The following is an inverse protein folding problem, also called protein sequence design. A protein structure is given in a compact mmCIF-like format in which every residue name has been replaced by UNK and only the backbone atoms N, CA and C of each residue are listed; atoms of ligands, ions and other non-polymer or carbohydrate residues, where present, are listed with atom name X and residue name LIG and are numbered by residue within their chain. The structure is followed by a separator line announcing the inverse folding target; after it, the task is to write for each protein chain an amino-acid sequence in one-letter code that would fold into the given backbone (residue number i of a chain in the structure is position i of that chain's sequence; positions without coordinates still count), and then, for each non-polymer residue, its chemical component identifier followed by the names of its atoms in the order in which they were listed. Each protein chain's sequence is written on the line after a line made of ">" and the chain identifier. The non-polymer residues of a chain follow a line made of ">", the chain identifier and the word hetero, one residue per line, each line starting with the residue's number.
data_IF_624160858312
#
_entry.id   IF_624160858312
#
_cell.length_a   1.000
_cell.length_b   1.000
_cell.length_c   1.000
_cell.angle_alpha   90.00
_cell.angle_beta   90.00
_cell.angle_gamma   90.00
#
_symmetry.space_group_name_H-M   'P 1'
#
loop_
_entity.id
_entity.type
_entity.pdbx_description
1 polymer ?
#
# COMPACT_ATOMS: atom_id res chain seq x y z
N UNK A 1 -15.53 17.51 -9.66
CA UNK A 1 -15.72 18.47 -10.24
C UNK A 1 -15.11 19.59 -9.02
N UNK A 2 -15.13 20.72 -9.54
CA UNK A 2 -14.42 21.83 -9.39
C UNK A 2 -15.64 23.03 -8.36
N UNK A 3 -15.65 23.52 -7.67
CA UNK A 3 -16.83 24.24 -7.12
C UNK A 3 -16.27 25.17 -6.20
N UNK A 4 -16.92 26.63 -6.57
CA UNK A 4 -16.59 27.55 -5.52
C UNK A 4 -18.04 27.88 -4.73
N UNK A 5 -18.29 28.08 -3.59
CA UNK A 5 -19.43 28.54 -2.97
C UNK A 5 -19.24 29.90 -2.08
N UNK A 6 -20.07 30.80 -2.22
CA UNK A 6 -19.40 32.00 -1.31
C UNK A 6 -20.70 32.70 -0.98
N UNK A 7 -20.81 31.78 0.22
CA UNK A 7 -22.14 32.99 1.53
C UNK A 7 -22.28 34.42 1.60
N UNK A 8 -22.89 35.17 1.92
CA UNK A 8 -23.45 36.19 2.51
C UNK A 8 -24.23 36.59 3.77
N UNK A 9 -23.99 36.40 4.87
CA UNK A 9 -25.07 36.42 5.99
C UNK A 9 -24.68 37.65 6.96
N UNK A 10 -25.56 37.96 7.42
CA UNK A 10 -25.80 39.30 8.65
C UNK A 10 -25.50 38.36 10.36
N UNK A 11 -25.66 37.15 10.54
CA UNK A 11 -25.68 36.72 11.88
C UNK A 11 -24.94 34.90 11.76
N UNK A 12 -23.79 34.97 11.04
CA UNK A 12 -23.21 33.40 11.48
C UNK A 12 -23.02 33.08 12.55
N UNK A 13 -23.79 31.55 12.79
CA UNK A 13 -23.47 30.89 13.53
C UNK A 13 -22.59 29.46 12.72
N UNK A 14 -21.93 29.23 13.62
CA UNK A 14 -20.46 28.25 13.68
C UNK A 14 -20.77 27.00 14.35
N UNK A 15 -20.33 25.94 14.14
CA UNK A 15 -20.31 24.53 14.65
C UNK A 15 -18.81 24.69 15.50
N UNK A 16 -18.55 24.70 16.13
CA UNK A 16 -17.79 24.60 16.82
C UNK A 16 -16.60 25.84 16.83
N UNK A 17 -15.21 25.71 17.74
CA UNK A 17 -14.86 26.77 17.77
C UNK A 17 -13.65 27.31 16.92
N UNK A 18 -13.58 26.53 15.48
CA UNK A 18 -12.53 26.57 14.10
C UNK A 18 -13.45 27.69 13.41
N UNK A 19 -13.99 27.87 13.93
CA UNK A 19 -15.39 28.48 12.64
C UNK A 19 -15.77 27.61 11.32
N UNK A 20 -15.24 26.11 11.06
CA UNK A 20 -15.44 25.32 10.13
C UNK A 20 -16.13 25.10 9.53
N UNK A 21 -17.42 24.92 10.18
CA UNK A 21 -18.60 24.44 9.53
C UNK A 21 -19.85 25.56 10.00
N UNK A 22 -20.78 26.12 9.36
CA UNK A 22 -22.03 26.96 8.84
C UNK A 22 -23.00 26.12 9.99
N UNK A 23 -23.72 26.34 10.69
CA UNK A 23 -24.69 26.22 11.28
C UNK A 23 -26.41 26.70 10.70
N UNK A 24 -26.21 27.58 10.47
CA UNK A 24 -27.52 28.51 9.92
C UNK A 24 -28.48 27.42 8.94
N UNK A 25 -29.25 27.19 9.79
CA UNK A 25 -29.99 26.02 8.50
C UNK A 25 -31.05 26.85 7.48
N UNK A 26 -31.30 27.90 7.65
CA UNK A 26 -31.59 29.01 6.69
C UNK A 26 -30.66 28.82 5.62
N UNK A 27 -29.72 29.05 5.56
CA UNK A 27 -28.65 28.88 4.44
C UNK A 27 -28.18 27.74 3.71
N UNK A 28 -28.82 26.70 4.64
CA UNK A 28 -29.02 25.57 2.86
C UNK A 28 -29.92 25.32 2.49
N UNK A 29 -31.14 25.97 2.70
CA UNK A 29 -31.90 26.14 1.67
C UNK A 29 -32.40 27.33 0.98
N UNK A 30 -31.58 28.35 1.17
CA UNK A 30 -31.91 29.31 0.04
C UNK A 30 -30.59 29.24 -0.92
N UNK A 31 -29.51 28.33 -0.73
CA UNK A 31 -28.45 28.22 -1.58
C UNK A 31 -29.08 27.02 -2.54
N UNK A 32 -29.87 26.08 -1.42
CA UNK A 32 -30.01 25.22 -2.57
C UNK A 32 -31.63 25.60 -4.04
N UNK A 33 -32.45 26.41 -2.97
CA UNK A 33 -33.35 26.57 -3.78
C UNK A 33 -32.33 27.47 -5.26
N UNK A 34 -31.63 28.79 -5.07
CA UNK A 34 -30.57 29.66 -5.95
C UNK A 34 -30.34 28.38 -6.85
N UNK A 35 -29.45 27.67 -6.67
CA UNK A 35 -29.04 26.47 -7.12
C UNK A 35 -29.38 25.43 -7.61
N UNK A 36 -30.56 24.99 -7.33
CA UNK A 36 -31.80 23.95 -8.08
C UNK A 36 -32.13 24.70 -9.56
N UNK A 37 -32.63 26.32 -9.27
CA UNK A 37 -33.45 27.20 -10.26
C UNK A 37 -32.21 27.33 -10.98
N UNK A 38 -31.41 27.99 -10.77
CA UNK A 38 -29.80 28.18 -11.62
C UNK A 38 -29.39 26.59 -12.42
N UNK A 39 -29.18 26.01 -12.17
CA UNK A 39 -28.79 24.64 -12.53
C UNK A 39 -29.59 24.30 -13.34
N UNK A 40 -31.00 24.06 -12.75
CA UNK A 40 -32.09 23.51 -14.03
C UNK A 40 -32.30 24.77 -15.17
N UNK A 41 -31.99 25.48 -14.85
CA UNK A 41 -32.50 26.70 -16.39
C UNK A 41 -30.96 26.02 -17.21
N UNK A 42 -29.52 26.40 -16.73
CA UNK A 42 -28.10 25.89 -17.55
C UNK A 42 -28.63 24.89 -18.18
N UNK A 43 -28.93 23.50 -17.34
CA UNK A 43 -29.12 22.22 -18.21
C UNK A 43 -30.35 22.28 -19.40
N UNK A 44 -31.00 23.55 -19.18
CA UNK A 44 -32.22 23.08 -20.13
C UNK A 44 -31.88 24.14 -21.55
N UNK A 45 -31.37 25.25 -21.24
CA UNK A 45 -30.31 26.24 -21.94
C UNK A 45 -29.85 25.52 -22.75
N UNK A 46 -28.52 24.80 -22.00
CA UNK A 46 -27.06 24.03 -22.63
C UNK A 46 -27.48 22.76 -22.70
N UNK A 47 -28.17 22.05 -23.89
CA UNK A 47 -28.51 20.80 -23.95
C UNK A 47 -27.53 19.77 -24.37
N UNK A 48 -26.37 20.35 -24.97
CA UNK A 48 -25.39 19.79 -25.62
C UNK A 48 -24.34 19.25 -24.22
N UNK A 49 -23.82 20.27 -23.26
CA UNK A 49 -23.75 20.26 -21.99
C UNK A 49 -24.09 19.58 -20.75
N UNK A 50 -25.05 19.42 -20.78
CA UNK A 50 -25.87 19.11 -20.03
C UNK A 50 -26.21 17.56 -20.46
N UNK A 51 -25.80 16.82 -21.51
CA UNK A 51 -25.76 15.36 -21.78
C UNK A 51 -23.89 15.41 -21.33
N UNK A 52 -23.13 15.78 -21.79
CA UNK A 52 -22.14 15.46 -21.42
C UNK A 52 -22.27 15.48 -19.39
N UNK A 53 -22.65 16.56 -18.61
CA UNK A 53 -22.37 16.29 -17.40
C UNK A 53 -23.46 15.19 -16.95
N UNK A 54 -24.53 15.06 -17.46
CA UNK A 54 -24.92 13.38 -17.25
C UNK A 54 -24.76 12.35 -17.34
N UNK A 55 -24.13 12.24 -18.83
CA UNK A 55 -23.23 11.39 -19.18
C UNK A 55 -21.98 10.76 -18.20
N UNK A 56 -21.27 11.84 -18.19
CA UNK A 56 -20.04 11.88 -16.49
C UNK A 56 -21.04 11.52 -15.49
N UNK A 57 -21.92 11.79 -14.56
CA UNK A 57 -22.60 10.92 -13.79
C UNK A 57 -23.11 9.81 -14.09
N UNK A 58 -23.94 9.58 -15.36
CA UNK A 58 -24.10 8.33 -15.70
C UNK A 58 -23.12 7.23 -15.26
N UNK A 59 -22.04 7.20 -15.82
CA UNK A 59 -20.91 6.64 -15.98
C UNK A 59 -20.21 6.19 -14.27
N UNK A 60 -20.09 7.44 -13.76
CA UNK A 60 -19.56 7.35 -12.19
C UNK A 60 -20.74 6.58 -11.96
N UNK A 61 -21.91 6.75 -11.99
CA UNK A 61 -23.26 6.08 -11.13
C UNK A 61 -23.07 4.51 -11.40
N UNK A 62 -22.95 4.07 -12.56
CA UNK A 62 -22.72 2.81 -13.35
C UNK A 62 -21.33 1.80 -12.49
N UNK A 63 -20.22 2.52 -12.51
CA UNK A 63 -19.07 2.33 -11.76
C UNK A 63 -18.55 2.15 -10.47
N UNK A 64 -19.75 3.49 -9.78
CA UNK A 64 -19.76 2.62 -8.40
C UNK A 64 -20.96 1.37 -7.72
N UNK A 65 -21.77 0.98 -8.84
CA UNK A 65 -22.60 0.05 -9.06
C UNK A 65 -22.19 -0.88 -9.34
N UNK A 66 -20.99 -1.10 -9.99
CA UNK A 66 -19.81 -1.97 -10.18
C UNK A 66 -19.21 -2.81 -9.19
N UNK A 67 -18.45 -1.36 -8.83
CA UNK A 67 -17.83 -0.98 -7.56
C UNK A 67 -18.21 -2.26 -6.29
N UNK A 68 -19.55 -1.78 -6.09
CA UNK A 68 -20.45 -2.14 -4.99
C UNK A 68 -20.52 -3.47 -5.24
N UNK A 69 -21.38 -4.37 -6.46
CA UNK A 69 -21.06 -5.60 -6.79
C UNK A 69 -20.16 -6.38 -6.54
N UNK A 70 -18.75 -5.73 -7.37
CA UNK A 70 -17.29 -6.11 -7.12
C UNK A 70 -17.27 -6.62 -5.57
N UNK A 71 -17.21 -5.56 -4.59
CA UNK A 71 -17.08 -5.88 -3.21
C UNK A 71 -18.16 -7.13 -2.44
N UNK A 72 -19.70 -7.05 -2.99
CA UNK A 72 -20.20 -7.66 -2.77
C UNK A 72 -19.91 -8.82 -2.68
N UNK A 73 -19.22 -9.02 -3.73
CA UNK A 73 -18.93 -10.60 -4.08
C UNK A 73 -17.56 -11.17 -3.47
N UNK A 74 -16.25 -10.37 -3.19
CA UNK A 74 -15.48 -10.40 -2.38
C UNK A 74 -16.19 -10.72 -1.07
N UNK A 75 -16.94 -10.06 -0.52
CA UNK A 75 -17.58 -10.25 0.87
C UNK A 75 -18.50 -11.65 1.30
N UNK A 76 -19.20 -11.67 -0.12
CA UNK A 76 -19.99 -12.44 0.36
C UNK A 76 -19.10 -14.28 -0.18
N UNK A 77 -18.03 -14.33 -1.21
CA UNK A 77 -17.24 -15.32 -0.65
C UNK A 77 -16.46 -15.90 0.08
N UNK A 78 -15.89 -14.34 1.12
CA UNK A 78 -15.31 -14.55 2.28
C UNK A 78 -16.28 -14.72 3.79
N UNK A 79 -18.02 -14.77 3.72
CA UNK A 79 -18.74 -15.53 4.21
C UNK A 79 -19.30 -16.93 4.33
N UNK A 80 -19.96 -16.98 2.48
CA UNK A 80 -20.07 -17.65 2.31
C UNK A 80 -19.16 -19.29 1.98
N UNK A 81 -17.99 -19.12 1.88
CA UNK A 81 -17.23 -20.42 2.12
C UNK A 81 -16.35 -20.51 3.31
N UNK A 82 -17.01 -19.84 4.52
CA UNK A 82 -16.43 -19.59 6.07
C UNK A 82 -14.99 -19.41 5.75
N UNK A 83 -14.53 -18.08 6.34
CA UNK A 83 -13.42 -18.08 6.31
C UNK A 83 -11.88 -18.42 5.25
N UNK A 84 -12.69 -18.56 3.91
CA UNK A 84 -11.49 -19.36 3.14
C UNK A 84 -10.83 -18.34 3.29
N UNK A 85 -9.22 -18.28 3.88
CA UNK A 85 -7.99 -17.71 3.57
C UNK A 85 -7.88 -17.94 2.28
N UNK A 86 -7.21 -17.18 1.43
CA UNK A 86 -6.84 -17.06 0.00
C UNK A 86 -6.28 -18.65 0.01
N UNK A 87 -6.40 -19.26 -0.91
CA UNK A 87 -5.49 -20.30 -0.52
C UNK A 87 -3.66 -20.47 -0.79
N UNK A 88 -3.13 -19.57 -1.41
CA UNK A 88 -1.78 -19.14 -1.13
C UNK A 88 -1.28 -18.53 -0.21
N UNK A 89 -2.45 -18.50 0.62
CA UNK A 89 -1.82 -17.50 2.20
C UNK A 89 -1.49 -18.52 3.46
N UNK A 90 -0.17 -18.79 3.37
CA UNK A 90 0.05 -19.46 5.02
C UNK A 90 -0.14 -19.09 6.03
N UNK A 91 -1.49 -19.06 6.59
CA UNK A 91 -1.76 -18.33 7.70
C UNK A 91 -0.95 -18.78 9.40
N UNK A 92 -1.08 -18.34 10.36
CA UNK A 92 -0.44 -18.48 11.84
C UNK A 92 -1.45 -18.98 12.64
N UNK A 93 -0.68 -19.57 13.30
CA UNK A 93 -2.36 -20.61 14.30
C UNK A 93 -2.54 -19.14 15.83
N UNK A 94 -1.89 -18.33 15.74
CA UNK A 94 -2.81 -17.09 16.63
C UNK A 94 -3.04 -16.50 16.01
N UNK A 95 -4.55 -16.20 17.07
CA UNK A 95 -5.48 -15.03 16.61
C UNK A 95 -5.15 -13.94 16.74
N UNK A 96 -4.81 -13.39 17.94
CA UNK A 96 -4.28 -12.21 18.94
C UNK A 96 -3.81 -11.35 17.61
N UNK A 97 -4.71 -10.73 16.97
CA UNK A 97 -3.89 -9.58 16.15
C UNK A 97 -2.99 -8.67 16.74
N UNK A 98 -2.09 -8.38 18.04
CA UNK A 98 -1.39 -7.97 18.38
C UNK A 98 0.37 -8.46 18.14
N UNK A 99 -0.17 -9.49 18.56
CA UNK A 99 1.03 -10.65 18.26
C UNK A 99 1.51 -11.06 16.90
N UNK A 100 0.61 -10.71 16.04
CA UNK A 100 0.59 -11.63 14.57
C UNK A 100 1.38 -10.67 13.82
N UNK A 101 2.25 -11.13 12.93
CA UNK A 101 2.37 -10.45 11.40
C UNK A 101 1.79 -11.07 10.56
N UNK A 102 1.80 -10.34 8.69
CA UNK A 102 1.70 -10.67 7.83
C UNK A 102 2.93 -10.44 7.03
N UNK A 103 3.82 -11.45 5.97
CA UNK A 103 4.74 -10.58 4.94
C UNK A 103 4.27 -10.96 4.09
N UNK A 104 4.10 -9.58 2.98
CA UNK A 104 3.88 -9.82 1.91
C UNK A 104 4.90 -10.21 0.77
N UNK A 105 5.36 -10.94 0.47
CA UNK A 105 6.49 -11.82 -0.08
C UNK A 105 6.57 -11.87 -1.91
N UNK A 106 7.42 -11.44 -2.48
CA UNK A 106 7.60 -11.59 -3.86
C UNK A 106 7.95 -12.65 -4.49
N UNK A 107 6.78 -12.92 -5.14
CA UNK A 107 7.29 -14.49 -5.92
C UNK A 107 6.84 -15.66 -5.09
N UNK A 108 6.73 -17.43 -5.54
CA UNK A 108 6.10 -17.88 -4.81
C UNK A 108 7.59 -18.43 -4.39
N UNK A 109 9.08 -18.43 -4.96
CA UNK A 109 10.33 -19.12 -4.49
C UNK A 109 10.86 -18.57 -3.01
N UNK A 110 10.58 -16.92 -3.05
CA UNK A 110 10.90 -16.56 -1.67
C UNK A 110 9.47 -17.12 -0.92
N UNK A 111 8.22 -16.61 -1.24
CA UNK A 111 7.31 -17.48 -0.55
C UNK A 111 7.56 -18.89 0.14
N UNK A 112 7.77 -19.23 -0.69
CA UNK A 112 8.28 -21.10 0.05
C UNK A 112 9.51 -21.18 1.05
N UNK A 113 10.86 -20.08 0.47
CA UNK A 113 11.64 -20.08 1.60
C UNK A 113 11.07 -19.19 3.20
N UNK A 114 10.37 -18.41 3.37
CA UNK A 114 9.90 -17.48 4.26
C UNK A 114 8.76 -18.41 4.91
N UNK A 115 8.10 -19.46 4.20
CA UNK A 115 7.01 -20.12 4.85
C UNK A 115 7.44 -21.34 5.48
N UNK A 116 9.09 -21.92 5.46
CA UNK A 116 9.97 -22.63 5.77
C UNK A 116 10.29 -22.17 6.95
N UNK A 117 10.67 -20.74 7.31
CA UNK A 117 11.27 -20.27 7.71
C UNK A 117 10.83 -19.50 9.10
N UNK A 118 9.48 -18.97 8.88
CA UNK A 118 9.11 -18.17 10.21
C UNK A 118 8.27 -19.29 11.02
N UNK A 119 7.99 -18.45 12.20
CA UNK A 119 7.29 -18.73 13.36
C UNK A 119 6.10 -18.86 13.09
N UNK A 120 5.35 -20.33 12.82
CA UNK A 120 3.66 -20.45 12.42
C UNK A 120 3.28 -19.85 13.34
N UNK A 121 3.47 -19.79 14.46
CA UNK A 121 3.00 -19.58 15.48
C UNK A 121 2.09 -18.03 15.19
N UNK A 122 3.08 -17.08 14.67
CA UNK A 122 2.77 -15.73 14.71
C UNK A 122 2.84 -14.90 13.95
N UNK A 123 3.87 -15.46 12.22
CA UNK A 123 3.49 -15.37 11.68
C UNK A 123 2.98 -15.78 9.83
N UNK A 124 2.50 -15.46 9.42
CA UNK A 124 1.64 -15.20 8.39
C UNK A 124 2.38 -14.85 6.83
N UNK A 125 2.56 -15.79 6.28
CA UNK A 125 3.12 -15.36 4.83
C UNK A 125 2.14 -15.21 3.45
N UNK A 126 2.12 -14.27 2.99
CA UNK A 126 1.18 -14.12 1.86
C UNK A 126 2.35 -13.86 0.22
N UNK A 127 2.20 -14.98 -0.33
CA UNK A 127 3.46 -14.44 -2.21
C UNK A 127 2.37 -13.68 -2.81
N UNK A 128 3.53 -12.76 -3.14
CA UNK A 128 2.31 -12.45 -4.48
C UNK A 128 2.97 -12.94 -5.70
N UNK A 129 2.13 -12.39 -7.12
CA UNK A 129 2.64 -13.33 -8.15
C UNK A 129 2.60 -12.54 -9.09
N UNK A 130 4.05 -11.97 -9.74
CA UNK A 130 4.44 -11.22 -10.63
C UNK A 130 4.05 -9.43 -10.30
N UNK A 131 3.97 -8.55 -11.30
CA UNK A 131 3.92 -7.01 -10.93
C UNK A 131 2.15 -6.65 -10.39
N UNK A 132 1.61 -5.97 -9.11
CA UNK A 132 0.52 -6.14 -8.97
C UNK A 132 -0.21 -5.29 -9.68
N UNK A 133 -1.00 -5.08 -10.05
CA UNK A 133 -1.82 -3.88 -10.83
C UNK A 133 -1.77 -2.28 -9.73
N UNK A 134 -1.44 -1.47 -10.73
CA UNK A 134 -1.58 0.34 -10.35
C UNK A 134 -2.53 0.27 -10.36
N UNK A 135 -2.91 0.14 -9.12
CA UNK A 135 -4.53 1.13 -8.47
C UNK A 135 -4.78 2.76 -8.82
N UNK A 136 -3.61 3.24 -9.09
CA UNK A 136 -3.93 5.01 -9.22
C UNK A 136 -4.28 4.63 -10.50
N UNK A 137 -4.25 4.11 -11.24
CA UNK A 137 -4.75 4.32 -12.90
C UNK A 137 -6.07 3.03 -13.35
N UNK A 138 -6.66 2.33 -12.50
CA UNK A 138 -7.19 1.15 -11.95
C UNK A 138 -8.71 1.70 -11.35
N UNK A 139 -10.01 1.39 -11.84
CA UNK A 139 -11.18 1.54 -11.10
C UNK A 139 -11.18 0.49 -9.93
N UNK A 140 -11.92 0.71 -9.29
CA UNK A 140 -12.37 0.24 -8.04
C UNK A 140 -12.57 -1.23 -8.54
N UNK A 141 -13.95 -1.58 -9.48
CA UNK A 141 -14.21 -2.28 -10.24
C UNK A 141 -12.88 -3.35 -10.16
N UNK A 142 -12.31 -3.16 -11.32
CA UNK A 142 -10.79 -3.58 -11.74
C UNK A 142 -9.96 -4.15 -10.78
N UNK A 143 -10.07 -3.41 -9.71
CA UNK A 143 -8.83 -3.72 -8.68
C UNK A 143 -9.13 -4.66 -7.28
N UNK A 144 -10.13 -5.22 -7.79
CA UNK A 144 -11.16 -5.57 -6.78
C UNK A 144 -11.57 -7.13 -7.36
N UNK A 145 -11.35 -7.35 -9.03
CA UNK A 145 -11.26 -7.95 -9.81
C UNK A 145 -9.75 -8.93 -9.67
N UNK A 146 -9.01 -8.26 -9.19
CA UNK A 146 -7.45 -8.40 -9.46
C UNK A 146 -7.45 -9.90 -8.46
N UNK A 147 -6.83 -10.91 -8.33
CA UNK A 147 -6.87 -12.32 -7.76
C UNK A 147 -5.90 -11.63 -6.84
N UNK A 148 -4.66 -10.90 -6.92
CA UNK A 148 -3.69 -10.81 -6.46
C UNK A 148 -3.80 -9.68 -4.81
N UNK A 149 -4.94 -8.82 -5.56
CA UNK A 149 -4.77 -7.63 -4.78
C UNK A 149 -7.19 -8.63 -3.77
N UNK A 150 -7.29 -8.74 -4.36
CA UNK A 150 -8.62 -9.60 -3.52
C UNK A 150 -7.81 -10.53 -2.50
N UNK A 151 -6.61 -11.57 -2.68
CA UNK A 151 -5.99 -11.97 -1.84
C UNK A 151 -5.66 -11.60 -0.49
N UNK A 152 -5.04 -10.03 -1.01
CA UNK A 152 -4.43 -9.31 0.07
C UNK A 152 -5.63 -9.13 1.04
N UNK A 153 -6.89 -8.45 0.13
CA UNK A 153 -7.96 -7.64 1.06
C UNK A 153 -8.20 -9.16 2.22
N UNK A 154 -8.46 -9.85 1.61
CA UNK A 154 -9.21 -10.90 2.34
C UNK A 154 -8.31 -11.15 3.47
N UNK A 155 -6.81 -11.55 3.20
CA UNK A 155 -5.85 -11.68 4.42
C UNK A 155 -5.94 -10.64 5.61
N UNK A 156 -5.99 -9.33 5.06
CA UNK A 156 -6.29 -8.50 6.06
C UNK A 156 -7.11 -8.29 6.70
N UNK A 157 -8.65 -9.00 6.42
CA UNK A 157 -9.45 -9.11 7.03
C UNK A 157 -10.71 -7.66 7.05
N UNK A 158 -9.75 -6.42 7.12
CA UNK A 158 -10.69 -5.22 7.56
C UNK A 158 -11.72 -4.23 6.10
N UNK A 159 -11.93 -5.18 5.17
CA UNK A 159 -12.91 -4.92 3.92
C UNK A 159 -11.88 -3.87 3.48
N UNK A 160 -12.67 -3.00 2.70
CA UNK A 160 -12.34 -1.91 1.57
C UNK A 160 -13.39 -0.88 1.42
N UNK A 161 -13.04 0.54 1.17
CA UNK A 161 -14.02 1.06 0.92
C UNK A 161 -15.29 1.43 1.96
N UNK A 162 -16.16 1.60 2.05
CA UNK A 162 -17.02 1.67 2.64
C UNK A 162 -17.31 0.59 3.69
N UNK A 163 -16.60 -0.47 3.45
CA UNK A 163 -16.85 -1.85 4.80
C UNK A 163 -15.31 -1.85 5.05
N UNK A 164 -14.78 -0.96 4.98
CA UNK A 164 -13.52 -1.08 5.94
C UNK A 164 -13.89 -0.62 6.89
N UNK A 165 -13.07 -1.73 8.11
CA UNK A 165 -13.25 -1.62 9.43
C UNK A 165 -11.65 -2.37 10.13
N UNK A 166 -10.67 -0.76 10.85
CA UNK A 166 -9.63 -1.25 11.39
C UNK A 166 -9.78 -2.23 12.66
N UNK A 167 -11.13 -2.45 12.88
CA UNK A 167 -10.94 -3.35 14.13
C UNK A 167 -11.02 -5.11 14.26
N UNK A 168 -11.02 -5.21 12.83
CA UNK A 168 -11.43 -6.24 11.84
C UNK A 168 -9.93 -7.05 11.33
N UNK A 169 -8.76 -6.13 11.79
CA UNK A 169 -7.58 -6.44 11.11
C UNK A 169 -6.55 -7.82 11.91
N UNK A 170 -6.62 -8.43 11.26
CA UNK A 170 -5.74 -9.68 11.59
C UNK A 170 -4.68 -10.07 12.03
N UNK A 171 -3.87 -8.62 11.80
CA UNK A 171 -2.54 -9.06 11.23
C UNK A 171 -1.92 -7.55 11.98
N UNK A 172 -1.40 -7.62 13.00
CA UNK A 172 -0.97 -6.24 14.12
C UNK A 172 0.40 -5.16 13.13
N UNK A 173 0.94 -6.49 12.40
CA UNK A 173 2.23 -5.70 11.51
C UNK A 173 1.83 -6.65 10.62
N UNK A 174 1.55 -5.50 9.15
CA UNK A 174 2.06 -6.14 7.58
C UNK A 174 3.30 -5.89 7.32
N UNK A 175 4.12 -6.24 7.09
CA UNK A 175 5.63 -6.07 6.36
C UNK A 175 5.41 -6.35 4.86
N UNK A 176 5.93 -5.87 4.12
CA UNK A 176 6.44 -5.93 2.84
C UNK A 176 7.89 -6.49 2.91
N UNK A 177 7.88 -7.63 2.31
CA UNK A 177 8.90 -8.19 1.90
C UNK A 177 9.37 -8.83 0.59
N UNK A 178 10.60 -7.50 -0.56
CA UNK A 178 10.04 -7.67 -1.86
C UNK A 178 11.78 -7.73 -1.80
N UNK A 179 12.44 -8.25 -3.37
CA UNK A 179 13.84 -8.48 -3.29
C UNK A 179 14.57 -6.71 -3.27
N UNK A 180 16.10 -6.64 -3.46
CA UNK A 180 16.75 -6.04 -3.23
C UNK A 180 16.89 -5.32 -4.49
N UNK A 181 16.15 -5.37 -5.54
CA UNK A 181 16.29 -5.17 -7.21
C UNK A 181 15.65 -4.12 -7.82
N UNK A 182 15.55 -3.62 -9.18
CA UNK A 182 14.55 -2.80 -9.44
C UNK A 182 13.26 -3.46 -9.66
N UNK A 183 12.76 -4.87 -9.90
CA UNK A 183 11.39 -5.26 -9.93
C UNK A 183 10.79 -5.40 -7.80
N UNK A 184 11.59 -5.80 -6.97
CA UNK A 184 10.93 -5.56 -5.41
C UNK A 184 10.69 -3.99 -5.71
N UNK A 185 11.70 -3.11 -6.15
CA UNK A 185 11.41 -1.79 -5.35
C UNK A 185 9.95 -1.37 -6.35
N UNK A 186 9.96 -1.61 -7.94
CA UNK A 186 8.47 -1.63 -8.38
C UNK A 186 7.35 -2.21 -7.30
N UNK A 187 7.49 -3.68 -7.22
CA UNK A 187 6.30 -3.98 -6.31
C UNK A 187 6.32 -3.00 -5.39
N UNK A 188 6.92 -3.13 -4.39
CA UNK A 188 7.09 -2.14 -3.06
C UNK A 188 6.08 -0.66 -3.76
N UNK A 189 6.61 -0.17 -5.02
CA UNK A 189 6.06 1.05 -4.65
C UNK A 189 4.27 0.72 -5.16
N UNK A 190 4.15 -0.14 -5.73
CA UNK A 190 2.75 -0.63 -6.27
C UNK A 190 1.63 -0.89 -4.64
N UNK A 191 2.63 -1.75 -3.90
CA UNK A 191 2.19 -1.72 -2.74
C UNK A 191 1.58 -0.54 -1.65
N UNK A 192 2.54 0.20 -1.67
CA UNK A 192 2.70 1.54 -1.19
C UNK A 192 1.48 2.41 -1.47
N UNK A 193 1.39 2.20 -2.91
CA UNK A 193 -0.02 3.20 -3.70
C UNK A 193 -0.55 2.37 -3.01
N UNK A 194 -0.93 1.14 -3.32
CA UNK A 194 -2.17 0.12 -2.95
C UNK A 194 -2.91 0.82 -1.46
N UNK A 195 -1.93 0.37 -0.27
CA UNK A 195 -2.07 1.27 0.87
C UNK A 195 -2.38 2.33 1.17
N UNK A 196 -1.84 3.15 0.65
CA UNK A 196 -1.88 4.62 0.46
C UNK A 196 -3.46 4.95 0.32
N UNK A 197 -3.77 4.49 -0.72
CA UNK A 197 -4.95 4.86 -1.83
C UNK A 197 -6.64 4.27 -0.70
N UNK A 198 -6.18 2.60 -0.55
CA UNK A 198 -7.52 2.05 0.10
C UNK A 198 -7.27 1.75 1.58
N UNK A 199 -5.91 2.19 2.25
CA UNK A 199 -5.67 1.50 3.64
C UNK A 199 -4.97 2.62 4.55
N UNK A 200 -5.62 3.48 3.97
CA UNK A 200 -4.70 4.79 5.01
C UNK A 200 -4.57 4.99 6.43
N UNK A 201 -5.95 4.58 6.90
CA UNK A 201 -5.39 4.21 8.46
C UNK A 201 -4.72 3.15 8.85
N UNK A 202 -4.61 2.05 8.26
CA UNK A 202 -3.44 0.93 8.54
C UNK A 202 -1.96 1.43 8.46
N UNK A 203 -1.83 2.62 7.51
CA UNK A 203 -0.64 3.05 7.93
C UNK A 203 -0.04 4.16 8.67
N UNK A 204 -1.10 5.44 8.95
CA UNK A 204 -1.64 6.14 10.27
C UNK A 204 -2.03 5.28 11.61
N UNK A 205 -2.30 4.21 11.60
CA UNK A 205 -2.49 2.94 12.83
C UNK A 205 -1.13 2.42 13.25
N UNK A 206 0.34 2.90 12.23
CA UNK A 206 1.38 2.01 12.38
C UNK A 206 1.46 0.78 12.33
N UNK A 207 0.72 0.12 11.41
CA UNK A 207 0.58 -1.14 10.92
C UNK A 207 1.61 -1.45 9.69
N UNK A 208 1.86 -0.72 8.78
CA UNK A 208 2.88 -1.12 7.84
C UNK A 208 3.63 -1.10 7.73
N UNK A 209 4.85 -2.15 7.77
CA UNK A 209 5.89 -2.10 7.92
C UNK A 209 7.11 -2.68 5.96
N UNK A 210 8.03 -2.50 6.09
CA UNK A 210 9.13 -2.81 5.13
C UNK A 210 10.15 -3.45 5.49
N UNK A 211 10.52 -4.49 5.35
CA UNK A 211 11.47 -5.95 5.31
C UNK A 211 12.80 -4.94 5.22
N UNK A 212 14.16 -5.07 5.75
CA UNK A 212 15.09 -4.45 5.16
C UNK A 212 16.01 -5.85 5.49
N UNK A 213 16.33 -6.84 4.06
CA UNK A 213 16.94 -8.40 4.41
C UNK A 213 18.60 -7.16 4.32
N UNK A 214 19.44 -8.81 4.61
CA UNK A 214 20.71 -7.88 4.10
C UNK A 214 21.22 -7.95 2.61
N UNK A 215 22.19 -7.26 2.99
CA UNK A 215 22.88 -7.16 1.05
C UNK A 215 24.29 -7.30 0.90
N UNK A 216 25.11 -8.05 1.80
CA UNK A 216 26.17 -9.26 1.95
C UNK A 216 26.32 -10.01 3.28
N UNK A 217 26.75 -10.80 2.95
CA UNK A 217 27.20 -12.50 3.78
C UNK A 217 28.84 -12.27 3.71
N UNK A 218 29.56 -11.60 4.83
CA UNK A 218 31.00 -11.98 5.14
C UNK A 218 30.82 -13.20 5.43
N UNK A 219 31.95 -13.84 4.97
CA UNK A 219 32.45 -15.36 5.83
C UNK A 219 33.82 -15.41 5.68
N UNK A 220 34.37 -16.12 7.21
CA UNK A 220 35.66 -16.09 7.36
C UNK A 220 35.76 -17.20 8.47
N UNK A 221 36.24 -18.37 7.89
CA UNK A 221 36.20 -19.34 8.53
C UNK A 221 34.94 -19.77 8.83
N UNK A 222 34.66 -20.20 10.29
CA UNK A 222 33.50 -20.61 11.24
C UNK A 222 32.88 -18.83 11.53
N UNK A 223 33.17 -17.92 11.21
CA UNK A 223 32.33 -17.01 11.42
C UNK A 223 31.47 -16.15 10.36
N UNK A 224 30.41 -15.73 10.04
CA UNK A 224 29.35 -15.50 9.64
C UNK A 224 28.92 -14.05 9.77
N UNK A 225 29.03 -12.99 9.08
CA UNK A 225 28.36 -11.37 9.12
C UNK A 225 28.17 -11.34 7.93
N UNK A 226 26.57 -10.94 8.29
CA UNK A 226 25.15 -10.09 7.22
C UNK A 226 25.45 -8.72 7.73
N UNK A 227 25.38 -7.90 6.41
CA UNK A 227 26.02 -6.49 6.20
C UNK A 227 24.53 -6.16 5.50
N UNK A 228 24.37 -5.08 5.89
CA UNK A 228 23.04 -4.03 4.93
C UNK A 228 23.81 -2.94 4.51
N UNK A 229 25.04 -2.44 4.61
CA UNK A 229 25.23 -1.27 3.44
C UNK A 229 26.81 -1.72 3.30
N UNK A 230 27.19 -1.19 2.34
CA UNK A 230 28.74 -1.16 1.76
C UNK A 230 29.99 -0.96 2.82
N UNK A 231 29.38 0.15 3.11
CA UNK A 231 30.26 0.52 4.29
C UNK A 231 30.63 -0.12 5.77
N UNK A 232 29.71 -0.87 6.12
CA UNK A 232 29.82 -1.99 7.08
C UNK A 232 30.40 -3.23 6.66
N UNK A 233 30.45 -3.70 5.24
CA UNK A 233 31.12 -4.58 4.84
C UNK A 233 32.30 -4.55 4.70
N UNK A 234 32.74 -2.97 4.24
CA UNK A 234 34.60 -3.08 4.35
C UNK A 234 34.95 -2.57 5.95
N UNK A 235 33.98 -2.09 7.14
CA UNK A 235 34.56 -2.60 8.39
C UNK A 235 34.64 -3.73 9.11
N UNK A 236 33.55 -4.68 8.67
CA UNK A 236 33.44 -5.81 8.73
C UNK A 236 34.80 -6.79 8.26
N UNK A 237 35.31 -6.24 7.06
CA UNK A 237 36.28 -6.87 6.18
C UNK A 237 37.44 -6.47 6.78
N UNK A 238 37.72 -4.86 7.42
CA UNK A 238 38.46 -4.94 7.94
C UNK A 238 39.25 -5.25 9.31
N UNK A 239 38.15 -5.65 10.02
CA UNK A 239 38.33 -6.02 11.16
C UNK A 239 38.47 -7.85 11.44
N UNK A 240 38.79 -8.34 10.41
CA UNK A 240 38.84 -9.92 10.10
C UNK A 240 40.26 -10.02 10.05
N UNK A 241 40.51 -11.24 10.10
CA UNK A 241 42.11 -11.69 10.04
C UNK A 241 42.19 -11.52 8.52
N UNK A 242 43.55 -11.09 7.99
CA UNK A 242 44.13 -10.43 6.90
C UNK A 242 44.47 -12.23 6.29
N UNK A 243 44.97 -12.78 7.63
CA UNK A 243 45.76 -14.63 7.27
C UNK A 243 44.83 -14.95 6.56
N UNK A 244 43.71 -15.45 6.83
CA UNK A 244 42.53 -15.88 6.33
C UNK A 244 41.99 -15.76 5.23
N UNK A 245 41.26 -16.59 3.65
CA UNK A 245 40.37 -16.26 2.98
C UNK A 245 38.96 -15.63 3.65
N UNK A 246 38.53 -14.36 2.96
CA UNK A 246 37.20 -13.93 3.20
C UNK A 246 36.65 -14.44 1.81
N UNK A 247 35.29 -14.63 2.03
CA UNK A 247 34.29 -15.11 1.55
C UNK A 247 32.84 -14.44 1.52
N UNK A 248 32.98 -13.42 0.12
CA UNK A 248 32.01 -12.45 0.07
C UNK A 248 30.87 -12.62 -1.08
N UNK A 249 29.63 -13.15 -0.52
CA UNK A 249 28.65 -13.35 -0.88
C UNK A 249 27.37 -11.97 -0.83
N UNK A 250 27.24 -11.48 -2.31
CA UNK A 250 26.34 -10.57 -2.22
C UNK A 250 24.74 -10.95 -2.68
N UNK A 251 23.59 -10.82 -1.78
CA UNK A 251 21.87 -10.95 -2.25
C UNK A 251 21.58 -10.14 -2.95
N UNK A 252 21.02 -10.75 -3.83
CA UNK A 252 20.28 -9.85 -4.96
C UNK A 252 18.62 -9.83 -4.80
N UNK A 253 18.31 -11.56 -4.80
CA UNK A 253 16.66 -11.97 -4.37
C UNK A 253 16.91 -12.72 -2.97
N UNK A 254 15.40 -12.97 -2.37
CA UNK A 254 15.09 -13.22 -1.64
C UNK A 254 15.11 -14.92 -1.53
N UNK A 255 14.79 -14.78 -2.45
CA UNK A 255 15.08 -16.73 -3.06
C UNK A 255 16.52 -17.54 -2.61
N UNK A 256 17.37 -16.65 -2.86
CA UNK A 256 18.90 -17.07 -2.90
C UNK A 256 19.17 -17.33 -1.28
N UNK A 257 18.41 -17.11 -0.60
CA UNK A 257 18.26 -17.12 1.25
C UNK A 257 17.74 -18.38 1.38
N UNK A 258 18.55 -19.49 2.08
CA UNK A 258 17.81 -20.93 2.68
C UNK A 258 17.27 -20.10 3.79
N UNK A 259 16.29 -20.83 4.02
CA UNK A 259 14.79 -20.75 5.37
C UNK A 259 15.46 -20.18 6.57
N UNK A 260 16.51 -21.05 6.84
CA UNK A 260 17.41 -20.18 8.60
C UNK A 260 17.88 -19.12 8.34
N UNK A 261 18.39 -18.82 6.88
CA UNK A 261 19.19 -17.50 6.73
C UNK A 261 18.15 -16.44 6.86
N UNK A 262 17.16 -16.43 6.08
CA UNK A 262 16.18 -15.55 6.09
C UNK A 262 15.13 -15.47 7.22
N UNK A 263 15.34 -16.28 8.52
CA UNK A 263 14.68 -16.29 9.53
C UNK A 263 15.56 -14.80 10.26
N UNK A 264 16.90 -15.43 10.16
CA UNK A 264 18.12 -14.89 11.39
C UNK A 264 18.40 -13.71 10.79
N UNK A 265 18.19 -13.33 9.61
CA UNK A 265 18.43 -11.50 9.20
C UNK A 265 17.09 -11.14 8.85
N UNK A 266 16.02 -11.57 9.01
CA UNK A 266 15.15 -10.91 8.23
C UNK A 266 13.59 -10.94 8.64
N UNK A 267 13.60 -12.36 9.29
CA UNK A 267 12.15 -12.39 10.17
C UNK A 267 12.34 -12.40 11.64
N UNK A 268 13.21 -12.93 11.97
CA UNK A 268 13.29 -12.81 13.86
C UNK A 268 13.11 -11.62 14.33
N UNK A 269 12.46 -11.18 15.79
CA UNK A 269 12.15 -10.11 15.32
C UNK A 269 12.96 -9.73 16.46
N UNK A 270 14.10 -10.26 17.24
CA UNK A 270 15.08 -9.75 18.14
C UNK A 270 16.11 -9.91 17.35
N UNK A 271 16.67 -9.76 15.88
CA UNK A 271 18.04 -9.76 15.16
C UNK A 271 17.17 -8.48 13.94
N UNK A 272 16.14 -8.32 13.48
CA UNK A 272 15.89 -8.26 12.19
C UNK A 272 15.16 -6.40 12.36
N UNK A 273 15.95 -6.15 11.32
CA UNK A 273 15.59 -4.01 11.11
C UNK A 273 14.59 -3.71 10.31
N UNK A 274 13.23 -3.32 10.20
CA UNK A 274 12.08 -3.01 9.61
C UNK A 274 12.08 -1.32 9.70
N UNK A 275 11.53 -0.92 8.41
CA UNK A 275 11.15 0.53 8.14
C UNK A 275 9.82 0.56 8.58
N UNK A 276 9.04 1.12 9.49
CA UNK A 276 8.00 1.73 9.82
C UNK A 276 7.73 2.95 8.95
N UNK A 277 6.44 2.55 8.09
CA UNK A 277 6.22 3.34 7.18
C UNK A 277 4.94 4.49 7.72
N UNK A 278 5.34 5.61 7.89
CA UNK A 278 4.37 6.95 8.25
C UNK A 278 4.10 7.96 7.14
N UNK A 279 2.81 8.53 7.32
CA UNK A 279 2.37 9.53 6.67
C UNK A 279 2.51 10.73 7.72
N UNK A 280 3.61 11.52 6.84
CA UNK A 280 3.86 12.96 7.49
C UNK A 280 3.17 14.04 6.71
N UNK A 281 3.27 13.85 5.68
CA UNK A 281 2.11 15.44 5.04
C UNK A 281 1.14 14.21 4.00
N UNK A 282 0.09 14.53 4.23
CA UNK A 282 -0.98 13.26 3.48
C UNK A 282 -1.17 14.07 1.72
N UNK A 283 -1.31 15.53 1.93
CA UNK A 283 -1.53 15.88 0.61
C UNK A 283 0.13 15.86 -0.31
N UNK A 284 1.11 15.97 0.42
CA UNK A 284 2.41 15.84 -0.58
C UNK A 284 3.27 14.62 -0.95
N UNK A 285 2.13 13.65 0.12
CA UNK A 285 2.41 11.77 -0.60
C UNK A 285 1.72 12.02 -1.72
N UNK A 286 -0.13 12.23 -1.71
CA UNK A 286 -0.41 12.43 -2.98
C UNK A 286 -0.51 12.41 -4.00
N UNK A 287 -0.14 13.83 -4.25
CA UNK A 287 0.47 14.71 -5.20
C UNK A 287 1.52 13.78 -5.79
N UNK A 288 2.83 13.28 -4.72
CA UNK A 288 3.96 12.14 -5.36
C UNK A 288 3.35 10.56 -6.20
N UNK A 289 2.35 10.23 -5.33
CA UNK A 289 1.59 9.17 -5.98
C UNK A 289 1.49 9.18 -7.47
N UNK A 290 0.18 10.80 -7.27
CA UNK A 290 -0.13 11.13 -8.90
C UNK A 290 0.87 11.29 -9.60
N UNK A 291 1.84 12.02 -9.41
CA UNK A 291 2.81 12.09 -10.16
C UNK A 291 3.53 10.97 -10.91
N UNK A 292 3.85 9.97 -10.05
CA UNK A 292 4.75 8.95 -10.36
C UNK A 292 4.01 7.44 -11.06
N UNK A 293 2.90 7.65 -10.23
CA UNK A 293 1.72 6.63 -10.31
C UNK A 293 0.15 7.13 -11.82
N UNK A 294 0.01 8.18 -11.56
CA UNK A 294 -0.81 8.55 -12.16
C UNK A 294 -1.39 8.35 -13.59
N UNK A 295 -1.72 8.79 -14.75
CA UNK A 295 -1.83 8.49 -16.35
C UNK A 295 -1.22 9.73 -16.69
N UNK A 296 -0.81 10.77 -15.91
CA UNK A 296 0.29 12.15 -17.08
C UNK A 296 1.67 11.49 -17.28
N UNK A 297 2.01 11.01 -18.03
CA UNK A 297 3.58 10.51 -18.85
C UNK A 297 4.42 11.79 -18.35
N UNK A 298 4.33 13.17 -18.68
CA UNK A 298 5.22 14.70 -18.87
C UNK A 298 5.57 14.87 -17.01
N UNK A 299 4.64 14.97 -16.91
CA UNK A 299 5.34 15.26 -14.81
C UNK A 299 5.93 14.04 -14.55
N UNK A 300 5.75 12.71 -14.70
CA UNK A 300 6.60 11.95 -14.42
C UNK A 300 7.64 11.85 -14.81
N UNK A 301 7.44 12.08 -16.04
CA UNK A 301 9.36 12.24 -16.82
C UNK A 301 9.97 13.12 -16.16
N UNK A 302 9.50 14.48 -16.06
CA UNK A 302 10.05 15.36 -15.66
C UNK A 302 10.99 15.33 -14.11
N UNK A 303 10.05 14.54 -13.18
CA UNK A 303 10.22 14.08 -12.13
C UNK A 303 11.84 13.45 -12.16
N UNK A 304 11.50 12.21 -12.99
CA UNK A 304 12.39 11.05 -13.25
C UNK A 304 13.87 12.06 -13.47
N UNK A 305 13.66 13.08 -14.44
CA UNK A 305 14.71 14.10 -14.99
C UNK A 305 15.87 14.78 -13.89
N UNK A 306 14.56 15.60 -12.82
CA UNK A 306 15.48 16.11 -11.63
C UNK A 306 16.05 15.17 -10.28
N UNK A 307 15.90 14.27 -10.56
CA UNK A 307 16.24 13.40 -9.61
C UNK A 307 17.28 11.77 -10.07
N UNK A 308 17.50 11.94 -11.60
CA UNK A 308 18.23 10.76 -11.60
C UNK A 308 19.21 10.83 -11.21
N UNK A 309 20.02 11.70 -11.50
CA UNK A 309 21.46 11.87 -10.65
C UNK A 309 21.62 11.37 -8.78
N UNK A 310 20.47 11.25 -8.26
CA UNK A 310 20.85 10.95 -6.93
C UNK A 310 20.31 9.32 -6.84
N UNK A 311 19.92 8.43 -7.84
CA UNK A 311 20.31 7.31 -7.47
C UNK A 311 21.80 6.33 -7.66
N UNK A 312 22.22 6.02 -6.56
CA UNK A 312 23.67 5.27 -6.56
C UNK A 312 23.59 3.93 -7.00
N UNK A 313 21.97 2.90 -6.71
CA UNK A 313 21.92 1.87 -7.16
C UNK A 313 21.20 1.38 -8.28
N UNK A 314 21.34 1.68 -9.17
CA UNK A 314 20.73 0.98 -10.33
C UNK A 314 21.28 -0.09 -11.22
N UNK A 315 20.69 -1.28 -11.28
CA UNK A 315 21.28 -2.47 -11.59
C UNK A 315 21.37 -2.23 -13.36
N UNK A 316 22.63 -2.10 -13.27
CA UNK A 316 22.53 -2.09 -15.33
C UNK A 316 22.68 -3.45 -15.49
#
# INVERSE_FOLDING_TARGET
>A
MTAIISVKLGNPQFEGQTKAKLGNAEMRTAVETVFGEGLSQFLEENPAEARGIIGKCALAARARMAARAARDTVIRKGLLEGMTLPGKLADCSSRDAQNTELFIVEGDSAGGSAKQGRNREFQAILPLKGKILNVEQARLDKVLANNEIKALIIALGVGVGETFDLSRLRYGKIVIMTDADVDGAHIRTLLLTMFFRYFKSLIEGGHLYIAQPPLFKVAQGKKVSYVYNEEEKEEVIKNMDSAQKVSIQRYKGLGEMNPDQLWETTMDPERRSMYRVTIVDGERADKVFETLMGEEVLPRKKFIQAHAKRVRNLDI
#
